data_IF_866440978925
#
_entry.id   IF_866440978925
#
_cell.length_a   1.000
_cell.length_b   1.000
_cell.length_c   1.000
_cell.angle_alpha   90.00
_cell.angle_beta   90.00
_cell.angle_gamma   90.00
#
_symmetry.space_group_name_H-M   'P 1'
#
loop_
_entity.id
_entity.type
_entity.pdbx_description
1 polymer ?
#
# COMPACT_ATOMS: atom_id res chain seq x y z
N UNK A 1 28.04 -28.23 43.61
CA UNK A 1 27.79 -28.22 43.69
C UNK A 1 26.34 -27.59 43.89
N UNK A 2 25.78 -27.55 44.12
CA UNK A 2 24.64 -27.32 44.04
C UNK A 2 24.87 -26.24 44.49
N UNK A 3 24.27 -25.81 44.08
CA UNK A 3 24.42 -24.64 44.37
C UNK A 3 23.35 -24.26 44.25
N UNK A 4 22.43 -24.11 43.81
CA UNK A 4 21.98 -23.36 43.88
C UNK A 4 21.35 -22.85 43.94
N UNK A 5 21.13 -23.17 43.63
CA UNK A 5 20.03 -22.78 43.79
C UNK A 5 19.59 -21.86 44.21
N UNK A 6 18.78 -21.73 44.50
CA UNK A 6 18.88 -20.89 44.79
C UNK A 6 18.15 -19.91 44.73
N UNK A 7 18.59 -19.51 44.56
CA UNK A 7 18.25 -18.87 44.52
C UNK A 7 17.12 -18.24 44.38
N UNK A 8 17.03 -17.73 43.96
CA UNK A 8 16.34 -17.61 43.40
C UNK A 8 15.54 -17.39 43.67
N UNK A 9 15.29 -16.83 43.42
CA UNK A 9 13.93 -16.87 43.62
C UNK A 9 13.10 -15.48 44.54
N UNK A 10 12.97 -15.43 44.65
CA UNK A 10 12.83 -14.58 45.78
C UNK A 10 12.40 -13.60 45.05
N UNK A 11 13.15 -12.98 44.72
CA UNK A 11 12.80 -11.62 44.37
C UNK A 11 12.09 -11.02 43.69
N UNK A 12 11.59 -11.89 42.60
CA UNK A 12 11.19 -11.95 41.84
C UNK A 12 9.61 -10.83 42.02
N UNK A 13 9.62 -11.37 43.20
CA UNK A 13 7.95 -10.71 43.17
C UNK A 13 7.51 -9.46 43.22
N UNK A 14 8.77 -9.13 43.83
CA UNK A 14 8.55 -7.86 43.70
C UNK A 14 7.60 -7.16 43.15
N UNK A 15 8.28 -6.90 41.64
CA UNK A 15 8.22 -5.92 40.81
C UNK A 15 7.16 -5.91 40.57
N UNK A 16 6.35 -6.90 40.07
CA UNK A 16 5.33 -7.11 39.38
C UNK A 16 4.42 -6.15 39.63
N UNK A 17 4.15 -5.63 41.14
CA UNK A 17 3.92 -4.95 41.23
C UNK A 17 3.38 -3.89 40.48
N UNK A 18 4.87 -3.34 40.32
CA UNK A 18 4.79 -1.69 39.85
C UNK A 18 4.11 -1.42 38.60
N UNK A 19 4.19 -2.38 38.03
CA UNK A 19 4.27 -2.16 36.80
C UNK A 19 3.03 -2.20 36.36
N UNK A 20 2.11 -2.63 36.71
CA UNK A 20 0.53 -2.45 36.25
C UNK A 20 0.27 -1.52 36.30
N UNK A 21 1.13 -0.37 36.89
CA UNK A 21 0.40 0.88 36.69
C UNK A 21 1.06 1.35 35.54
N UNK A 22 1.84 1.33 34.96
CA UNK A 22 2.29 1.76 33.46
C UNK A 22 1.51 1.81 32.20
N UNK A 23 0.91 0.32 32.75
CA UNK A 23 0.51 -0.37 31.54
C UNK A 23 -0.57 0.82 30.93
N UNK A 24 -1.51 1.20 31.48
CA UNK A 24 -2.52 2.24 31.43
C UNK A 24 -2.77 2.82 30.43
N UNK A 25 -1.17 3.93 30.73
CA UNK A 25 -1.34 4.75 30.04
C UNK A 25 -0.93 5.30 28.35
N UNK A 26 0.20 3.83 28.27
CA UNK A 26 0.56 3.54 27.40
C UNK A 26 -0.81 3.12 26.07
N UNK A 27 -1.15 2.24 26.75
CA UNK A 27 -2.76 2.01 25.71
C UNK A 27 -3.41 2.72 25.00
N UNK A 28 -3.34 3.74 25.61
CA UNK A 28 -4.05 5.03 25.43
C UNK A 28 -3.42 5.95 24.05
N UNK A 29 -2.35 5.74 23.85
CA UNK A 29 -1.06 6.69 23.30
C UNK A 29 -1.36 5.53 21.83
N UNK A 30 -1.41 3.95 22.08
CA UNK A 30 -0.82 3.76 20.84
C UNK A 30 -2.50 3.15 19.74
N UNK A 31 -3.60 3.38 20.83
CA UNK A 31 -4.93 3.79 20.21
C UNK A 31 -4.93 4.91 19.03
N UNK A 32 -4.33 5.91 19.78
CA UNK A 32 -4.69 7.11 18.93
C UNK A 32 -3.41 7.17 17.46
N UNK A 33 -2.45 6.34 17.61
CA UNK A 33 -1.72 6.08 16.66
C UNK A 33 -2.48 5.10 15.40
N UNK A 34 -2.87 4.49 15.39
CA UNK A 34 -3.56 3.05 14.87
C UNK A 34 -4.64 4.26 14.13
N UNK A 35 -5.47 5.21 14.78
CA UNK A 35 -6.37 5.68 13.80
C UNK A 35 -5.84 6.66 12.47
N UNK A 36 -4.83 7.23 13.41
CA UNK A 36 -4.14 8.14 12.05
C UNK A 36 -3.49 7.64 11.32
N UNK A 37 -2.98 6.02 11.29
CA UNK A 37 -2.87 5.15 10.17
C UNK A 37 -3.89 4.83 9.21
N UNK A 38 -4.76 4.98 9.62
CA UNK A 38 -5.99 4.43 8.55
C UNK A 38 -6.65 5.55 8.06
N UNK A 39 -6.75 6.74 8.13
CA UNK A 39 -6.67 7.80 7.88
C UNK A 39 -5.79 8.13 6.27
N UNK A 40 -4.61 7.97 6.59
CA UNK A 40 -3.49 8.35 5.74
C UNK A 40 -3.80 6.92 4.23
N UNK A 41 -4.69 5.64 4.87
CA UNK A 41 -4.50 4.64 3.53
C UNK A 41 -4.95 4.50 2.45
N UNK A 42 -6.36 5.35 2.40
CA UNK A 42 -7.24 5.44 1.69
C UNK A 42 -7.25 6.32 0.07
N UNK A 43 -5.86 6.84 0.02
CA UNK A 43 -5.51 8.00 -0.91
C UNK A 43 -5.78 7.49 -2.25
N UNK A 44 -5.62 6.45 -2.62
CA UNK A 44 -5.38 5.90 -4.10
C UNK A 44 -6.58 4.89 -4.10
N UNK A 45 -8.05 5.08 -2.93
CA UNK A 45 -9.56 4.38 -3.95
C UNK A 45 -9.91 4.98 -4.16
N UNK A 46 -11.00 4.39 -5.57
CA UNK A 46 -11.74 5.24 -6.50
C UNK A 46 -11.10 5.15 -7.99
N UNK A 47 -12.23 6.00 -8.48
CA UNK A 47 -12.13 5.80 -10.03
C UNK A 47 -10.94 6.91 -10.57
N UNK A 48 -9.82 5.87 -11.63
CA UNK A 48 -8.81 7.11 -12.18
C UNK A 48 -8.98 6.79 -13.39
N UNK A 49 -8.88 7.70 -14.26
CA UNK A 49 -8.76 7.89 -15.50
C UNK A 49 -7.67 8.44 -16.24
N UNK A 50 -6.63 7.94 -17.25
CA UNK A 50 -6.09 8.62 -17.72
C UNK A 50 -5.83 8.18 -19.44
N UNK A 51 -4.37 8.08 -19.84
CA UNK A 51 -3.82 7.62 -21.43
C UNK A 51 -2.63 6.75 -21.17
N UNK A 52 -2.50 6.65 -22.08
CA UNK A 52 -0.66 6.11 -22.39
C UNK A 52 -0.44 6.51 -24.00
N UNK A 53 1.48 6.54 -23.62
CA UNK A 53 1.64 6.21 -24.84
C UNK A 53 3.09 5.40 -25.24
N UNK A 54 3.46 5.65 -26.56
CA UNK A 54 4.93 5.15 -26.64
C UNK A 54 4.88 3.71 -27.83
N UNK A 55 4.92 2.70 -27.66
CA UNK A 55 4.82 1.36 -28.56
C UNK A 55 3.59 0.88 -29.05
N UNK A 56 2.28 1.49 -27.67
CA UNK A 56 1.44 1.36 -28.21
C UNK A 56 0.48 2.76 -27.16
N UNK A 57 -0.70 3.38 -27.72
CA UNK A 57 -1.06 4.61 -27.53
C UNK A 57 -2.69 4.51 -27.12
N UNK A 58 -3.27 4.91 -26.03
CA UNK A 58 -4.19 4.83 -25.90
C UNK A 58 -5.16 5.34 -24.33
N UNK A 59 -6.06 5.06 -23.90
CA UNK A 59 -7.10 5.59 -22.72
C UNK A 59 -7.18 3.98 -21.72
N UNK A 60 -6.73 4.81 -20.39
CA UNK A 60 -7.40 4.05 -19.63
C UNK A 60 -8.50 4.31 -18.59
N UNK A 61 -9.02 3.44 -17.94
CA UNK A 61 -9.80 4.06 -16.39
C UNK A 61 -9.66 2.88 -15.32
N UNK A 62 -8.79 2.98 -14.36
CA UNK A 62 -8.84 2.27 -13.21
C UNK A 62 -9.68 2.35 -12.24
N UNK A 63 -10.29 1.48 -11.77
CA UNK A 63 -11.15 1.18 -10.13
C UNK A 63 -9.83 0.55 -8.96
N UNK A 64 -9.34 1.32 -8.10
CA UNK A 64 -8.63 0.74 -7.16
C UNK A 64 -9.42 0.43 -6.19
N UNK A 65 -8.93 -0.08 -5.13
CA UNK A 65 -8.83 -0.74 -3.62
C UNK A 65 -7.74 -1.31 -3.31
N UNK A 66 -8.04 0.04 -2.05
CA UNK A 66 -6.60 0.29 -1.41
C UNK A 66 -6.56 -0.40 0.41
N UNK A 67 -5.82 -1.25 0.46
CA UNK A 67 -5.58 -2.17 1.44
C UNK A 67 -4.24 -2.09 2.12
N UNK A 68 -3.81 -0.79 3.34
CA UNK A 68 -2.62 -0.58 3.25
C UNK A 68 -1.91 0.31 2.61
N UNK A 69 -0.67 -0.23 2.26
CA UNK A 69 0.28 -0.48 1.31
C UNK A 69 0.02 -0.98 -0.33
N UNK A 70 -0.66 -2.11 -0.25
CA UNK A 70 -1.37 -3.11 -1.17
C UNK A 70 -2.75 -2.33 -2.10
N UNK A 71 -2.35 -2.73 -3.22
CA UNK A 71 -3.72 -1.76 -4.21
C UNK A 71 -4.13 -3.34 -4.93
N UNK A 72 -5.03 -3.32 -5.24
CA UNK A 72 -5.88 -4.07 -6.52
C UNK A 72 -6.90 -3.61 -6.92
N UNK A 73 -7.13 -3.97 -7.91
CA UNK A 73 -8.25 -3.73 -8.79
C UNK A 73 -8.64 -3.96 -10.14
N UNK A 74 -9.08 -2.98 -11.21
CA UNK A 74 -8.76 -3.26 -12.26
C UNK A 74 -8.98 -2.20 -13.53
N UNK A 75 -8.16 -2.41 -14.59
CA UNK A 75 -7.96 -1.41 -15.44
C UNK A 75 -8.73 -2.19 -16.73
N UNK A 76 -9.51 -0.89 -17.53
CA UNK A 76 -9.92 -0.87 -18.92
C UNK A 76 -9.26 -0.29 -19.70
N UNK A 77 -8.82 -0.76 -21.05
CA UNK A 77 -7.95 -0.33 -21.39
C UNK A 77 -8.90 -0.13 -23.34
N UNK A 78 -8.28 0.84 -23.75
CA UNK A 78 -9.14 1.34 -24.92
C UNK A 78 -8.02 0.56 -26.10
N UNK A 79 -6.96 0.26 -26.09
CA UNK A 79 -6.39 -0.06 -27.45
C UNK A 79 -4.92 -0.84 -26.88
N UNK A 80 -4.82 -2.35 -26.36
CA UNK A 80 -6.09 -3.43 -27.37
C UNK A 80 -7.33 -3.40 -25.82
N UNK A 81 -7.92 -3.28 -26.73
CA UNK A 81 -9.35 -3.20 -26.25
C UNK A 81 -9.57 -4.28 -25.14
N UNK A 82 -10.04 -3.85 -23.88
CA UNK A 82 -10.20 -5.28 -22.59
C UNK A 82 -9.83 -4.50 -21.52
N UNK A 83 -10.35 -5.68 -20.34
CA UNK A 83 -10.65 -4.79 -19.34
C UNK A 83 -9.57 -6.20 -18.12
N UNK A 84 -8.62 -5.65 -17.40
CA UNK A 84 -7.96 -6.85 -16.92
C UNK A 84 -7.65 -6.35 -15.23
N UNK A 85 -7.53 -6.94 -14.36
CA UNK A 85 -6.99 -7.68 -13.07
C UNK A 85 -5.62 -6.80 -12.99
N UNK A 86 -5.83 -5.81 -11.89
CA UNK A 86 -4.53 -5.42 -11.87
C UNK A 86 -4.31 -5.10 -10.49
N UNK A 87 -2.69 -5.66 -9.85
CA UNK A 87 -1.91 -5.30 -8.41
C UNK A 87 -1.40 -5.25 -8.14
N UNK A 88 -1.09 -4.44 -7.26
CA UNK A 88 0.32 -3.77 -7.03
C UNK A 88 0.79 -3.01 -5.56
N UNK A 89 0.93 -1.99 -5.38
CA UNK A 89 2.00 -1.22 -4.02
C UNK A 89 1.71 0.07 -4.43
N UNK A 90 1.78 0.70 -3.35
CA UNK A 90 2.08 2.10 -2.98
C UNK A 90 3.09 2.36 -1.52
N UNK A 91 3.86 2.97 -1.50
CA UNK A 91 4.73 3.49 -0.47
C UNK A 91 5.26 4.85 -0.61
N UNK A 92 4.97 5.82 -0.33
CA UNK A 92 5.76 7.04 0.13
C UNK A 92 5.22 7.82 -1.01
N UNK A 93 4.64 7.49 -1.87
CA UNK A 93 3.43 8.16 -3.39
C UNK A 93 4.51 7.52 -4.69
N UNK A 94 5.10 6.58 -4.55
CA UNK A 94 5.42 5.49 -5.10
C UNK A 94 4.89 4.92 -6.12
N UNK A 95 4.28 4.64 -6.98
CA UNK A 95 3.39 3.40 -7.12
C UNK A 95 3.33 1.98 -7.96
N UNK A 96 3.42 1.35 -8.13
CA UNK A 96 3.76 -0.04 -9.05
C UNK A 96 2.61 -0.77 -9.49
N UNK A 97 2.36 -1.41 -10.46
CA UNK A 97 1.38 -2.08 -10.47
C UNK A 97 1.47 -3.08 -11.49
N UNK A 98 0.65 -4.17 -12.02
CA UNK A 98 0.88 -4.32 -13.15
C UNK A 98 -0.47 -5.68 -13.53
N UNK A 99 -0.96 -5.91 -14.50
CA UNK A 99 -2.00 -6.77 -15.76
C UNK A 99 -0.85 -7.66 -15.89
N UNK A 100 -1.38 -8.85 -14.50
CA UNK A 100 -0.52 -9.94 -15.16
C UNK A 100 -0.85 -10.91 -16.20
N UNK A 101 -1.76 -10.66 -16.52
CA UNK A 101 -2.56 -11.77 -17.02
C UNK A 101 -1.76 -11.12 -19.24
N UNK A 102 -1.68 -10.07 -18.91
CA UNK A 102 -0.84 -9.31 -20.63
C UNK A 102 0.24 -9.03 -20.37
N UNK A 103 1.46 -9.11 -19.12
CA UNK A 103 2.47 -9.07 -18.54
C UNK A 103 2.64 -7.53 -19.05
N UNK A 104 1.97 -6.93 -18.38
CA UNK A 104 2.19 -5.28 -18.27
C UNK A 104 2.22 -5.16 -17.31
N UNK A 105 3.68 -3.98 -16.95
CA UNK A 105 3.72 -3.05 -15.59
C UNK A 105 4.12 -2.36 -15.65
N UNK A 106 3.88 -1.27 -14.75
CA UNK A 106 3.36 0.14 -14.34
C UNK A 106 3.96 0.95 -13.49
N UNK A 107 5.22 1.54 -13.33
CA UNK A 107 5.44 2.56 -12.20
C UNK A 107 5.15 3.85 -12.28
N UNK A 108 5.39 4.40 -10.98
CA UNK A 108 5.04 5.63 -11.00
C UNK A 108 4.84 6.76 -10.01
N UNK A 109 4.49 7.78 -9.80
CA UNK A 109 4.76 8.66 -8.55
C UNK A 109 3.02 9.23 -8.44
N UNK A 110 2.81 9.48 -7.33
CA UNK A 110 1.57 9.72 -7.25
C UNK A 110 1.48 11.13 -6.42
N UNK A 111 0.75 11.95 -7.07
CA UNK A 111 1.03 13.70 -6.92
C UNK A 111 -0.23 13.91 -6.14
N UNK A 112 -1.01 14.12 -4.99
CA UNK A 112 -2.20 14.33 -4.69
C UNK A 112 -3.27 13.54 -5.45
N UNK A 113 -4.01 14.44 -6.53
CA UNK A 113 -5.33 13.61 -7.59
C UNK A 113 -4.62 13.12 -8.81
N UNK A 114 -3.17 13.30 -9.22
CA UNK A 114 -2.25 12.98 -10.34
C UNK A 114 -1.04 11.86 -9.79
N UNK A 115 -1.50 11.38 -11.27
CA UNK A 115 -0.45 10.11 -10.99
C UNK A 115 0.22 9.53 -12.22
N UNK A 116 1.62 9.47 -12.49
CA UNK A 116 2.13 9.35 -13.66
C UNK A 116 3.46 8.47 -13.71
N UNK A 117 3.89 8.28 -14.78
CA UNK A 117 4.93 7.26 -14.98
C UNK A 117 5.52 6.33 -16.25
N UNK A 118 5.91 5.57 -16.23
CA UNK A 118 6.24 4.53 -17.12
C UNK A 118 5.59 3.04 -16.96
N UNK A 119 5.33 2.55 -18.39
CA UNK A 119 4.73 0.95 -18.38
C UNK A 119 5.62 0.41 -19.55
N UNK A 120 5.91 -0.86 -19.03
CA UNK A 120 6.67 -1.95 -20.13
C UNK A 120 5.68 -2.88 -20.19
N UNK A 121 5.59 -3.42 -21.49
CA UNK A 121 5.20 -5.09 -21.68
C UNK A 121 5.76 -5.61 -22.87
N UNK A 122 5.65 -6.86 -23.45
CA UNK A 122 6.15 -7.78 -24.17
C UNK A 122 6.48 -7.28 -25.26
N UNK A 123 5.52 -6.16 -25.97
CA UNK A 123 5.65 -5.52 -26.56
C UNK A 123 5.82 -4.04 -27.19
N UNK A 124 6.81 -3.55 -25.82
CA UNK A 124 7.78 -2.68 -25.60
C UNK A 124 7.16 -1.45 -24.05
N UNK A 125 7.58 -0.20 -24.43
CA UNK A 125 6.81 0.47 -23.15
C UNK A 125 6.73 2.08 -23.56
N UNK A 126 6.51 2.82 -22.91
CA UNK A 126 6.18 4.31 -22.85
C UNK A 126 5.98 4.72 -21.72
N UNK A 127 5.10 5.86 -21.49
CA UNK A 127 4.62 6.73 -20.47
C UNK A 127 2.91 6.95 -20.42
N UNK A 128 2.92 6.44 -19.12
CA UNK A 128 1.45 6.85 -19.09
C UNK A 128 1.33 8.10 -17.58
N UNK A 129 -0.31 8.53 -18.16
CA UNK A 129 -0.57 9.67 -16.60
C UNK A 129 -2.36 9.24 -15.95
N UNK A 130 -2.70 9.73 -15.14
CA UNK A 130 -3.90 9.46 -14.70
C UNK A 130 -4.63 10.71 -14.04
N UNK A 131 -5.56 10.65 -13.61
CA UNK A 131 -6.22 11.54 -12.12
C UNK A 131 -6.95 11.49 -12.13
N UNK A 132 -7.47 11.64 -10.53
CA UNK A 132 -8.70 10.95 -9.97
C UNK A 132 -9.84 11.68 -10.54
N UNK A 133 -10.77 10.27 -10.62
CA UNK A 133 -12.62 10.98 -11.31
C UNK A 133 -13.22 10.62 -10.30
N UNK A 134 -13.45 10.16 -9.04
CA UNK A 134 -13.94 9.92 -8.04
C UNK A 134 -13.31 9.05 -6.56
#
# INVERSE_FOLDING_TARGET
MDVQPLKRRLPALWIAALLALACSGTALAAASASSSHVATQSKLAGKWKGHYGGAVSGHFTINWKQTGSRLHGTITLSNPSGKYDIGGSVLRGKIKFGAVSVGAKYKGTLRGTSMSGTWTSPQGGGSWSAHKVS
#
